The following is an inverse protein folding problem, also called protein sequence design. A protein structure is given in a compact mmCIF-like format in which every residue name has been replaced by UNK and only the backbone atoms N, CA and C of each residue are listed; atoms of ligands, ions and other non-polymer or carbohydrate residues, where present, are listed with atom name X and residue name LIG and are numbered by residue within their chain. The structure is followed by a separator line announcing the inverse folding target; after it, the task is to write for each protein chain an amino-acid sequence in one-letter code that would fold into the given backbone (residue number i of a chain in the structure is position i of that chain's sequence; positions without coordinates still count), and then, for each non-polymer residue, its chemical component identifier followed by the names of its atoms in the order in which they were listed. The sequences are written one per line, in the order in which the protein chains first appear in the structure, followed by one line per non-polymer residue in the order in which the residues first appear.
data_IF_916637515080
#
_entry.id   IF_916637515080
#
_cell.length_a   1.000
_cell.length_b   1.000
_cell.length_c   1.000
_cell.angle_alpha   90.00
_cell.angle_beta   90.00
_cell.angle_gamma   90.00
#
_symmetry.space_group_name_H-M   'P 1'
#
loop_
_entity.id
_entity.type
_entity.pdbx_description
1 polymer ?
#
# COMPACT_ATOMS: atom_id res chain seq x y z
N UNK A 1 16.72 6.38 -3.58
CA UNK A 1 15.06 7.22 -3.28
C UNK A 1 15.35 7.11 -1.83
N UNK A 2 14.74 8.14 -0.87
CA UNK A 2 14.91 7.84 0.49
C UNK A 2 14.12 6.95 0.95
N UNK A 3 14.34 5.63 1.97
CA UNK A 3 13.60 4.65 2.06
C UNK A 3 12.67 5.47 2.97
N UNK A 4 12.01 6.52 3.51
CA UNK A 4 10.81 7.23 3.64
C UNK A 4 10.07 7.59 2.66
N UNK A 5 10.83 8.18 1.79
CA UNK A 5 9.65 8.18 0.58
C UNK A 5 9.26 6.79 -0.34
N UNK A 6 9.72 5.40 -0.20
CA UNK A 6 9.78 4.37 -0.46
C UNK A 6 8.10 3.94 0.47
N UNK A 7 8.38 4.02 1.47
CA UNK A 7 7.48 3.70 2.40
C UNK A 7 6.61 4.03 2.35
N UNK A 8 6.45 5.55 1.90
CA UNK A 8 4.77 6.30 2.26
C UNK A 8 4.25 6.10 0.25
N UNK A 9 5.17 5.89 -0.90
CA UNK A 9 5.22 5.33 -2.04
C UNK A 9 4.11 3.71 -2.00
N UNK A 10 4.83 3.29 -0.92
CA UNK A 10 3.84 1.85 -0.54
C UNK A 10 2.66 1.60 -0.01
N UNK A 11 2.40 2.73 1.14
CA UNK A 11 1.39 3.27 2.03
C UNK A 11 0.33 3.57 0.66
N UNK A 12 0.45 4.76 0.23
CA UNK A 12 -0.15 5.21 -0.46
C UNK A 12 -0.91 4.32 -1.56
N UNK A 13 -0.07 3.32 -2.72
CA UNK A 13 -0.21 2.26 -3.46
C UNK A 13 -1.22 0.96 -2.60
N UNK A 14 -0.61 0.50 -1.30
CA UNK A 14 -1.43 -0.54 -0.70
C UNK A 14 -2.78 0.06 -0.53
N UNK A 15 -3.09 1.04 0.17
CA UNK A 15 -4.63 1.57 0.11
C UNK A 15 -5.89 2.12 -0.93
N UNK A 16 -4.44 2.25 -2.04
CA UNK A 16 -5.10 2.26 -3.68
C UNK A 16 -5.53 0.42 -4.48
N UNK A 17 -4.58 -0.29 -3.75
CA UNK A 17 -4.70 -1.63 -4.02
C UNK A 17 -6.15 -2.23 -2.97
N UNK A 18 -6.49 -1.46 -1.83
CA UNK A 18 -7.17 -1.91 -0.95
C UNK A 18 -8.37 -1.61 -1.50
N UNK A 19 -8.73 -0.41 -1.96
CA UNK A 19 -9.70 0.26 -2.53
C UNK A 19 -10.09 -0.52 -4.17
N UNK A 20 -9.82 -0.77 -4.85
CA UNK A 20 -9.37 -1.29 -6.00
C UNK A 20 -10.88 -2.46 -5.61
N UNK A 21 -10.19 -3.54 -4.62
CA UNK A 21 -11.35 -4.83 -4.79
C UNK A 21 -11.92 -3.97 -3.33
N UNK A 22 -12.29 -3.11 -3.17
CA UNK A 22 -13.45 -2.84 -2.03
C UNK A 22 -14.40 -1.96 -2.95
N UNK A 23 -15.65 -2.62 -3.03
CA UNK A 23 -16.67 -2.05 -4.06
C UNK A 23 -17.33 -1.02 -3.18
N UNK A 24 -17.28 -0.89 -1.86
CA UNK A 24 -18.06 -0.11 -0.92
C UNK A 24 -17.28 0.64 0.24
N UNK A 25 -17.21 1.58 0.74
CA UNK A 25 -16.43 3.01 1.18
C UNK A 25 -16.37 2.08 2.91
N UNK A 26 -17.60 2.00 3.06
CA UNK A 26 -17.75 1.56 4.77
C UNK A 26 -16.52 0.62 5.13
N UNK A 27 -17.23 -0.85 4.08
CA UNK A 27 -15.71 -1.86 4.46
C UNK A 27 -14.19 -1.58 4.22
N UNK A 28 -14.01 -0.42 2.92
CA UNK A 28 -12.83 -0.33 2.85
C UNK A 28 -12.02 0.78 4.48
N UNK A 29 -12.97 1.18 4.79
CA UNK A 29 -12.61 2.04 5.74
C UNK A 29 -12.12 1.32 6.91
N UNK A 30 -12.28 0.28 7.20
CA UNK A 30 -12.22 -0.91 8.37
C UNK A 30 -10.48 -1.45 7.69
N UNK A 31 -10.36 -1.97 6.56
CA UNK A 31 -8.96 -2.44 6.12
C UNK A 31 -8.32 -1.32 5.85
N UNK A 32 -8.49 0.03 5.51
CA UNK A 32 -7.78 1.55 5.82
C UNK A 32 -7.27 1.47 6.69
N UNK A 33 -7.74 1.48 8.11
CA UNK A 33 -7.39 1.30 8.84
C UNK A 33 -6.30 0.31 9.85
N UNK A 34 -6.74 -0.32 8.83
CA UNK A 34 -5.50 -2.30 9.38
C UNK A 34 -4.62 -1.50 8.90
N UNK A 35 -4.60 -1.50 7.62
CA UNK A 35 -3.15 -1.38 6.56
C UNK A 35 -2.32 0.28 7.85
N UNK A 36 -2.99 1.31 7.93
CA UNK A 36 -2.32 1.97 8.67
C UNK A 36 -1.76 1.54 9.81
N UNK A 37 -2.50 0.58 10.91
CA UNK A 37 -1.62 -0.26 12.12
C UNK A 37 -0.72 -0.78 11.96
N UNK A 38 -0.55 -1.16 10.63
CA UNK A 38 0.85 -2.10 9.80
C UNK A 38 1.85 -1.16 9.81
N UNK A 39 1.80 -0.13 9.51
CA UNK A 39 2.77 1.11 9.00
C UNK A 39 3.50 1.50 10.48
N UNK A 40 2.59 1.82 11.10
CA UNK A 40 2.84 2.55 12.41
C UNK A 40 3.35 1.34 13.21
N UNK A 41 2.92 0.54 13.62
CA UNK A 41 3.71 -0.80 14.02
C UNK A 41 5.39 -0.12 13.93
N UNK A 42 5.44 -0.32 12.62
CA UNK A 42 7.11 -0.52 12.25
C UNK A 42 7.57 0.98 11.95
N UNK A 43 7.19 1.74 12.34
CA UNK A 43 7.11 3.13 11.99
C UNK A 43 8.84 3.08 12.54
N UNK A 44 9.35 3.05 13.84
CA UNK A 44 10.10 3.38 14.98
C UNK A 44 11.40 2.19 14.67
N UNK A 45 11.49 1.33 13.27
CA UNK A 45 12.40 0.60 13.84
C UNK A 45 13.77 1.57 12.67
N UNK A 46 14.89 0.92 13.62
CA UNK A 46 16.54 1.57 13.06
C UNK A 46 16.77 0.87 12.27
N UNK A 47 17.04 0.16 12.37
CA UNK A 47 17.92 -1.01 11.27
C UNK A 47 17.75 -0.92 9.72
N UNK A 48 18.48 -0.26 8.94
CA UNK A 48 18.46 -0.30 7.54
C UNK A 48 18.14 -1.43 7.26
N UNK A 49 18.56 -2.81 7.58
CA UNK A 49 18.50 -3.83 6.83
C UNK A 49 17.22 -4.44 6.91
N UNK A 50 16.89 -4.16 7.85
CA UNK A 50 15.31 -4.61 8.65
C UNK A 50 14.12 -3.82 7.96
N UNK A 51 14.53 -2.43 7.45
CA UNK A 51 13.49 -1.67 6.86
C UNK A 51 13.85 -2.03 5.55
N UNK A 52 14.60 -2.41 4.80
CA UNK A 52 14.65 -3.04 3.41
C UNK A 52 13.97 -4.10 3.45
N UNK A 53 14.08 -4.71 3.78
CA UNK A 53 13.12 -6.68 4.04
C UNK A 53 12.21 -6.16 4.17
N UNK A 54 11.38 -5.76 5.11
CA UNK A 54 9.84 -5.10 5.02
C UNK A 54 9.34 -4.49 4.01
N UNK A 55 10.09 -3.59 3.44
CA UNK A 55 9.49 -2.65 2.11
C UNK A 55 9.43 -3.92 0.67
N UNK A 56 10.69 -5.00 0.58
CA UNK A 56 10.56 -5.97 -0.40
C UNK A 56 9.27 -6.71 -0.47
N UNK A 57 9.30 -7.03 0.80
CA UNK A 57 7.57 -7.80 1.66
C UNK A 57 7.03 -7.36 1.28
N UNK A 58 6.28 -5.83 1.58
CA UNK A 58 5.44 -5.30 1.26
C UNK A 58 5.36 -5.24 -0.08
N UNK A 59 6.23 -5.11 -1.13
CA UNK A 59 6.08 -4.81 -2.77
C UNK A 59 5.33 -6.44 -3.01
N UNK A 60 6.14 -7.58 -2.17
CA UNK A 60 6.08 -8.85 -2.73
C UNK A 60 4.43 -9.07 -2.83
N UNK A 61 3.69 -8.43 -1.91
CA UNK A 61 2.60 -8.57 -1.34
C UNK A 61 1.59 -8.00 -2.07
N UNK A 62 1.78 -7.00 -2.51
CA UNK A 62 1.31 -5.70 -3.92
C UNK A 62 1.03 -6.13 -4.93
N UNK A 63 2.08 -6.85 -5.20
CA UNK A 63 2.28 -7.94 -6.66
C UNK A 63 1.81 -9.03 -6.20
N UNK A 64 1.46 -9.40 -5.94
CA UNK A 64 0.77 -11.14 -5.64
C UNK A 64 -0.77 -11.09 -5.23
N UNK A 65 -1.14 -9.84 -4.55
CA UNK A 65 -2.80 -9.07 -4.65
C UNK A 65 -3.25 -8.50 -5.73
N UNK A 66 -2.50 -7.62 -6.59
CA UNK A 66 -2.49 -6.52 -7.60
C UNK A 66 -4.43 -7.40 -8.29
N UNK A 67 -5.18 -6.31 -8.62
CA UNK A 67 -6.41 -6.40 -8.88
C UNK A 67 -6.54 -6.26 -10.40
N UNK A 68 -6.66 -7.65 -11.06
CA UNK A 68 -6.54 -7.90 -12.64
C UNK A 68 -7.12 -6.97 -13.39
N UNK A 69 -8.10 -5.95 -12.76
CA UNK A 69 -8.63 -4.52 -13.97
C UNK A 69 -9.32 -3.55 -12.50
N UNK A 70 -7.37 -2.93 -12.29
CA UNK A 70 -7.76 -2.01 -11.47
C UNK A 70 -8.48 -0.74 -11.31
N UNK A 71 -9.13 -0.12 -10.32
CA UNK A 71 -10.24 1.62 -11.28
C UNK A 71 -8.92 1.87 -11.37
N UNK A 72 -9.58 2.72 -12.85
CA UNK A 72 -8.80 3.88 -13.22
C UNK A 72 -9.76 5.44 -13.54
N UNK A 73 -9.44 6.27 -13.13
CA UNK A 73 -9.83 7.25 -13.18
C UNK A 73 -10.62 7.55 -14.99
N UNK A 74 -11.88 7.68 -15.44
CA UNK A 74 -12.02 8.09 -16.86
C UNK A 74 -11.07 9.19 -17.50
N UNK A 75 -10.89 10.37 -16.41
CA UNK A 75 -10.15 11.57 -17.46
C UNK A 75 -8.72 10.92 -16.91
N UNK A 76 -7.65 9.85 -16.41
CA UNK A 76 -6.93 9.85 -16.32
C UNK A 76 -5.43 9.48 -17.37
N UNK A 77 -4.35 9.57 -17.57
CA UNK A 77 -3.94 9.63 -18.56
C UNK A 77 -3.25 8.15 -18.97
N UNK A 78 -3.82 7.49 -20.06
CA UNK A 78 -3.46 6.08 -20.03
C UNK A 78 -4.33 5.02 -20.38
N UNK A 79 -5.82 5.61 -19.97
CA UNK A 79 -7.01 5.29 -20.35
C UNK A 79 -7.35 5.02 -22.42
#
# INVERSE_FOLDING_TARGET
MSTHQAALSLYRRSLKLSLDWAVHRHLWRGQALYIRSLFEANRNISDARQKRELLAETEKLLIRWKHPEPYVHPTAPGV
#
